data_IF_701933121028
#
_entry.id   IF_701933121028
#
_cell.length_a   1.000
_cell.length_b   1.000
_cell.length_c   1.000
_cell.angle_alpha   90.00
_cell.angle_beta   90.00
_cell.angle_gamma   90.00
#
_symmetry.space_group_name_H-M   'P 1'
#
loop_
_entity.id
_entity.type
_entity.pdbx_description
1 polymer ?
#
# COMPACT_ATOMS: atom_id res chain seq x y z
N UNK A 1 5.65 -23.99 -5.92
CA UNK A 1 6.66 -23.51 -6.63
C UNK A 1 6.12 -21.88 -7.36
N UNK A 2 6.67 -20.75 -5.98
CA UNK A 2 5.81 -19.93 -6.41
C UNK A 2 6.40 -19.06 -7.73
N UNK A 3 5.83 -18.72 -8.43
CA UNK A 3 6.29 -18.51 -9.98
C UNK A 3 6.28 -16.67 -9.04
N UNK A 4 7.23 -16.86 -9.95
CA UNK A 4 8.34 -15.55 -9.70
C UNK A 4 7.67 -14.40 -9.45
N UNK A 5 6.89 -13.63 -9.07
CA UNK A 5 6.18 -12.84 -9.60
C UNK A 5 6.39 -11.15 -8.61
N UNK A 6 6.98 -10.46 -8.91
CA UNK A 6 7.20 -9.08 -8.35
C UNK A 6 8.45 -8.33 -9.06
N UNK A 7 9.30 -7.62 -7.96
CA UNK A 7 10.08 -6.43 -8.45
C UNK A 7 11.27 -7.06 -7.57
N UNK A 8 12.03 -6.39 -8.67
CA UNK A 8 13.76 -6.14 -8.01
C UNK A 8 14.00 -4.87 -7.79
N UNK A 9 14.15 -3.68 -7.18
CA UNK A 9 14.27 -2.41 -6.93
C UNK A 9 16.20 -2.32 -6.23
N UNK A 10 16.80 -1.65 -7.16
CA UNK A 10 18.08 -1.63 -7.02
C UNK A 10 18.13 -0.07 -7.00
N UNK A 11 19.53 0.28 -5.63
CA UNK A 11 19.03 1.62 -5.03
C UNK A 11 21.10 1.61 -6.24
N UNK A 12 20.99 3.43 -5.53
CA UNK A 12 22.20 4.15 -5.75
C UNK A 12 23.41 3.73 -4.43
N UNK A 13 24.27 3.73 -4.58
CA UNK A 13 25.39 3.62 -3.32
C UNK A 13 25.03 4.71 -2.34
N UNK A 14 24.69 5.78 -2.74
CA UNK A 14 24.49 6.93 -1.69
C UNK A 14 23.28 6.99 -1.78
N UNK A 15 22.17 6.46 -1.72
CA UNK A 15 20.99 5.94 -1.70
C UNK A 15 20.99 5.15 -0.28
N UNK A 16 21.59 3.89 -0.57
CA UNK A 16 22.08 2.54 0.39
C UNK A 16 22.76 4.01 2.04
N UNK A 17 23.52 4.71 1.67
CA UNK A 17 24.22 5.10 2.80
C UNK A 17 23.30 6.37 3.39
N UNK A 18 22.29 6.96 2.96
CA UNK A 18 21.47 8.37 2.91
C UNK A 18 20.20 7.23 3.58
N UNK A 19 19.84 6.20 3.35
CA UNK A 19 18.78 5.52 4.29
C UNK A 19 19.04 4.87 5.24
N UNK A 20 20.62 4.39 5.67
CA UNK A 20 21.42 3.72 6.68
C UNK A 20 20.84 2.31 7.06
N UNK A 21 20.63 2.50 8.43
CA UNK A 21 19.94 0.90 8.94
C UNK A 21 18.59 0.91 8.76
N UNK A 22 18.17 1.26 8.43
CA UNK A 22 16.50 0.99 8.35
C UNK A 22 16.29 0.08 6.93
N UNK A 23 17.10 0.41 6.10
CA UNK A 23 16.51 -0.28 4.93
C UNK A 23 17.57 -1.80 5.14
N UNK A 24 18.56 -2.28 5.79
CA UNK A 24 18.83 -3.40 5.30
C UNK A 24 18.22 -4.62 5.62
N UNK A 25 17.33 -4.62 6.95
CA UNK A 25 16.64 -6.16 7.19
C UNK A 25 15.62 -5.94 5.61
N UNK A 26 15.18 -5.48 4.53
CA UNK A 26 15.08 -5.53 3.34
C UNK A 26 15.52 -5.70 2.16
N UNK A 27 17.27 -5.23 2.45
CA UNK A 27 17.69 -5.50 1.42
C UNK A 27 18.29 -7.37 0.85
N UNK A 28 18.30 -7.40 -0.32
CA UNK A 28 18.81 -8.91 -0.48
C UNK A 28 20.45 -9.04 -1.57
N UNK A 29 20.80 -9.63 -0.95
CA UNK A 29 22.53 -9.24 -1.97
C UNK A 29 22.21 -10.73 -2.54
N UNK A 30 22.56 -9.90 -4.01
CA UNK A 30 22.59 -10.51 -5.38
C UNK A 30 23.71 -10.54 -6.34
N UNK A 31 24.24 -11.44 -7.65
CA UNK A 31 25.12 -10.96 -7.82
C UNK A 31 25.15 -9.69 -8.96
N UNK A 32 24.26 -9.03 -9.03
CA UNK A 32 23.89 -7.94 -9.70
C UNK A 32 23.75 -6.55 -8.41
N UNK A 33 24.32 -7.11 -7.18
CA UNK A 33 23.87 -6.19 -6.20
C UNK A 33 22.81 -6.24 -5.45
N UNK A 34 23.01 -5.38 -3.88
CA UNK A 34 21.85 -5.19 -2.96
C UNK A 34 20.49 -4.62 -3.46
N UNK A 35 19.30 -5.33 -3.60
CA UNK A 35 18.15 -4.92 -3.78
C UNK A 35 16.93 -5.37 -3.04
N UNK A 36 15.75 -4.86 -2.80
CA UNK A 36 14.49 -5.18 -2.51
C UNK A 36 13.85 -5.83 -3.14
N UNK A 37 12.86 -7.00 -2.62
CA UNK A 37 12.19 -7.36 -3.17
C UNK A 37 10.67 -7.23 -2.85
N UNK A 38 10.04 -6.79 -4.42
CA UNK A 38 8.43 -6.13 -4.24
C UNK A 38 7.68 -6.92 -4.61
N UNK A 39 6.25 -6.90 -3.74
CA UNK A 39 4.91 -7.21 -5.10
C UNK A 39 5.03 -6.56 -5.49
N UNK A 40 5.03 -5.57 -5.59
CA UNK A 40 3.93 -4.44 -6.11
C UNK A 40 5.12 -3.23 -6.01
N UNK A 41 4.62 -2.24 -7.09
CA UNK A 41 5.57 -0.92 -7.48
C UNK A 41 4.60 0.09 -7.66
N UNK A 42 4.45 0.98 -7.66
CA UNK A 42 3.59 2.51 -7.55
C UNK A 42 4.87 3.56 -8.23
N UNK A 43 4.87 4.36 -9.06
CA UNK A 43 5.74 5.11 -10.18
C UNK A 43 5.03 6.46 -10.38
N UNK A 44 3.83 6.66 -9.93
CA UNK A 44 3.03 8.02 -10.45
C UNK A 44 3.55 9.14 -9.26
N UNK A 45 3.53 8.47 -8.77
CA UNK A 45 3.92 9.83 -7.43
C UNK A 45 5.30 10.55 -7.39
N UNK A 46 5.97 11.58 -6.64
CA UNK A 46 6.98 11.84 -6.18
C UNK A 46 7.69 10.87 -5.66
N UNK A 47 7.25 10.04 -4.88
CA UNK A 47 8.07 8.62 -3.74
C UNK A 47 7.33 7.54 -4.92
N UNK A 48 8.51 6.20 -5.20
CA UNK A 48 7.93 5.06 -5.17
C UNK A 48 7.49 4.76 -4.04
N UNK A 49 6.35 3.97 -4.39
CA UNK A 49 5.59 2.98 -3.66
C UNK A 49 6.14 1.64 -3.63
N UNK A 50 6.46 1.11 -3.19
CA UNK A 50 6.88 -0.45 -2.95
C UNK A 50 5.85 -1.14 -2.01
N UNK A 51 5.33 -2.88 -2.34
CA UNK A 51 4.80 -3.07 -1.35
C UNK A 51 5.43 -4.71 -1.10
N UNK A 52 6.15 -4.88 -0.12
CA UNK A 52 6.90 -6.07 0.42
C UNK A 52 5.94 -7.10 0.94
N UNK A 53 5.89 -8.20 1.14
CA UNK A 53 5.60 -9.31 1.61
C UNK A 53 6.46 -9.93 2.21
N UNK A 54 6.60 -10.01 3.53
CA UNK A 54 7.61 -10.58 4.52
C UNK A 54 6.66 -11.95 5.58
N UNK A 55 7.19 -12.81 6.01
CA UNK A 55 6.81 -13.78 6.75
C UNK A 55 7.16 -13.97 8.18
N UNK A 56 6.81 -13.50 9.16
CA UNK A 56 6.62 -12.84 10.50
C UNK A 56 8.00 -14.67 11.11
N UNK A 57 8.47 -14.57 11.98
CA UNK A 57 9.51 -15.68 12.84
C UNK A 57 8.03 -16.45 13.61
N UNK A 58 6.83 -15.98 13.53
CA UNK A 58 5.37 -16.88 14.41
C UNK A 58 4.89 -17.28 12.28
N UNK A 59 5.24 -17.39 11.24
CA UNK A 59 4.99 -17.67 10.40
C UNK A 59 3.51 -16.99 10.04
N UNK A 60 3.42 -15.32 10.60
CA UNK A 60 2.34 -14.69 9.92
C UNK A 60 2.80 -14.08 8.34
N UNK A 61 1.87 -13.73 7.80
CA UNK A 61 2.24 -12.71 6.32
C UNK A 61 1.88 -11.44 6.75
N UNK A 62 2.76 -10.72 6.87
CA UNK A 62 2.74 -9.22 7.15
C UNK A 62 3.11 -8.41 5.99
N UNK A 63 2.06 -7.66 5.32
CA UNK A 63 2.44 -6.75 3.98
C UNK A 63 2.93 -5.15 4.85
N UNK A 64 4.56 -4.70 4.00
CA UNK A 64 4.81 -3.25 4.43
C UNK A 64 4.67 -2.73 3.31
N UNK A 65 4.22 -1.52 3.58
CA UNK A 65 4.84 -0.14 2.57
C UNK A 65 5.65 0.63 2.61
N UNK A 66 7.00 0.43 1.51
CA UNK A 66 8.02 1.47 1.64
C UNK A 66 7.86 2.54 0.45
N UNK A 67 8.09 3.59 0.91
CA UNK A 67 8.01 4.67 0.07
C UNK A 67 9.78 5.37 -0.16
N UNK A 68 10.35 5.49 -1.28
CA UNK A 68 11.63 6.05 -1.41
C UNK A 68 11.51 6.95 -2.55
N UNK A 69 12.56 8.25 -2.44
CA UNK A 69 12.51 8.94 -3.60
C UNK A 69 12.93 8.23 -4.84
N UNK A 70 12.58 9.00 -6.00
CA UNK A 70 12.84 8.58 -7.33
C UNK A 70 14.18 8.54 -7.34
N UNK A 71 14.68 9.69 -7.53
CA UNK A 71 16.60 9.29 -7.44
C UNK A 71 17.44 8.85 -6.58
N UNK A 72 16.51 7.91 -5.61
CA UNK A 72 17.53 7.15 -5.28
C UNK A 72 17.53 5.41 -5.71
N UNK A 73 16.47 5.33 -6.40
CA UNK A 73 16.43 4.02 -7.52
C UNK A 73 17.20 4.45 -8.50
N UNK A 74 18.24 3.15 -8.50
CA UNK A 74 19.00 2.71 -9.58
C UNK A 74 18.39 2.71 -10.99
N UNK A 75 17.62 1.17 -10.45
CA UNK A 75 17.17 0.05 -11.52
C UNK A 75 15.95 -0.88 -11.22
N UNK A 76 14.89 -0.46 -11.53
CA UNK A 76 13.49 -1.29 -10.90
C UNK A 76 13.49 -2.49 -12.32
N UNK A 77 13.75 -3.72 -11.79
CA UNK A 77 13.48 -4.92 -12.67
C UNK A 77 12.22 -5.95 -12.53
N UNK A 78 11.52 -6.14 -13.31
CA UNK A 78 10.24 -7.08 -13.16
C UNK A 78 10.52 -8.02 -13.45
N UNK A 79 9.91 -9.66 -12.24
CA UNK A 79 10.05 -10.94 -13.02
C UNK A 79 8.85 -11.22 -12.85
N UNK A 80 8.26 -11.33 -14.41
CA UNK A 80 6.26 -11.84 -14.41
C UNK A 80 6.66 -12.59 -16.08
N UNK A 81 6.01 -13.63 -15.69
CA UNK A 81 6.06 -14.21 -16.65
C UNK A 81 4.73 -14.17 -17.86
N UNK A 82 3.58 -13.28 -17.34
CA UNK A 82 2.13 -13.24 -17.70
C UNK A 82 1.64 -11.36 -18.29
N UNK A 83 1.13 -11.27 -18.81
CA UNK A 83 1.02 -10.48 -20.41
C UNK A 83 0.96 -8.94 -19.85
N UNK A 84 1.67 -8.21 -18.53
CA UNK A 84 1.56 -7.01 -18.27
C UNK A 84 2.58 -6.53 -17.67
N UNK A 85 3.54 -6.18 -18.58
CA UNK A 85 4.63 -5.50 -18.57
C UNK A 85 4.59 -4.45 -18.41
N UNK A 86 5.44 -3.66 -17.57
CA UNK A 86 5.37 -1.92 -17.51
C UNK A 86 4.78 -1.53 -16.62
N UNK A 87 4.41 -0.01 -16.26
CA UNK A 87 4.23 1.36 -15.57
C UNK A 87 3.17 1.90 -15.86
N UNK A 88 2.18 0.91 -17.06
CA UNK A 88 0.91 1.41 -17.36
C UNK A 88 -0.41 1.34 -16.35
N UNK A 89 -1.53 2.19 -16.33
CA UNK A 89 -2.67 2.40 -15.92
C UNK A 89 -2.93 1.08 -14.80
N UNK A 90 -2.61 1.12 -13.78
CA UNK A 90 -3.31 -0.38 -13.32
C UNK A 90 -4.99 -0.43 -13.34
N UNK A 91 -5.64 -1.37 -13.09
CA UNK A 91 -7.01 -1.45 -13.52
C UNK A 91 -7.27 -0.85 -11.95
N UNK A 92 -7.82 -0.11 -11.21
CA UNK A 92 -8.11 0.58 -9.84
C UNK A 92 -8.35 -0.85 -8.95
N UNK A 93 -7.61 -1.23 -8.08
CA UNK A 93 -7.92 -1.71 -6.98
C UNK A 93 -9.27 -1.57 -6.35
N UNK A 94 -9.58 -2.72 -6.64
CA UNK A 94 -11.45 -2.27 -5.71
C UNK A 94 -10.85 -2.75 -4.35
N UNK A 95 -11.11 -1.42 -3.84
CA UNK A 95 -10.65 -1.42 -2.07
C UNK A 95 -11.72 -2.61 -1.69
N UNK A 96 -11.37 -3.38 -0.98
CA UNK A 96 -12.16 -4.44 -0.27
C UNK A 96 -13.00 -3.63 0.59
N UNK A 97 -14.44 -3.43 0.28
CA UNK A 97 -15.42 -2.58 0.74
C UNK A 97 -15.89 -3.33 2.31
N UNK A 98 -15.16 -2.03 3.25
CA UNK A 98 -15.83 -2.36 4.70
C UNK A 98 -17.19 -2.03 4.53
N UNK A 99 -17.34 -3.27 5.31
CA UNK A 99 -19.45 -3.36 5.33
C UNK A 99 -19.66 -2.06 6.00
N UNK A 100 -20.36 -1.28 5.62
CA UNK A 100 -20.85 -0.19 6.66
C UNK A 100 -21.96 -1.03 7.14
N UNK A 101 -21.61 -1.03 8.68
CA UNK A 101 -22.90 -1.37 9.56
C UNK A 101 -23.83 -0.53 9.49
N UNK A 102 -25.26 -0.36 8.91
CA UNK A 102 -25.98 0.86 9.19
C UNK A 102 -26.77 0.59 10.47
N UNK A 103 -26.24 1.58 11.25
CA UNK A 103 -27.06 1.86 12.56
C UNK A 103 -28.15 2.16 12.19
N UNK A 104 -29.48 2.18 12.64
CA UNK A 104 -30.94 2.46 12.40
C UNK A 104 -30.90 4.50 13.15
N UNK A 105 -30.61 5.74 12.88
CA UNK A 105 -31.34 6.41 13.96
C UNK A 105 -32.72 6.52 14.10
N UNK A 106 -32.67 6.90 15.33
CA UNK A 106 -34.26 6.92 15.97
C UNK A 106 -34.77 8.14 15.49
N UNK A 107 -36.21 8.44 15.42
CA UNK A 107 -36.74 9.47 14.91
C UNK A 107 -36.96 10.44 16.43
N UNK A 108 -37.18 11.97 15.64
CA UNK A 108 -37.02 12.39 17.29
C UNK A 108 -38.87 12.63 17.99
N UNK A 109 -39.08 12.63 18.71
CA UNK A 109 -40.49 12.34 19.36
C UNK A 109 -41.49 14.25 18.34
N UNK A 110 -42.43 13.64 18.80
CA UNK A 110 -43.49 15.35 18.22
C UNK A 110 -43.47 15.93 20.08
N UNK A 111 -43.38 17.40 19.65
CA UNK A 111 -43.67 18.30 20.86
C UNK A 111 -45.52 18.27 21.32
N UNK A 112 -45.90 18.50 22.74
CA UNK A 112 -46.94 18.50 22.81
C UNK A 112 -47.55 19.84 22.77
N UNK A 113 -48.78 19.89 21.99
CA UNK A 113 -49.89 20.93 22.24
C UNK A 113 -50.50 22.03 23.23
N UNK A 114 -50.58 22.85 22.91
CA UNK A 114 -50.70 23.59 24.11
C UNK A 114 -52.12 23.73 23.68
N UNK A 115 -53.57 23.59 24.61
CA UNK A 115 -54.71 24.14 24.86
C UNK A 115 -55.55 25.34 24.45
N UNK A 116 -55.71 25.91 24.00
CA UNK A 116 -57.27 27.25 23.70
C UNK A 116 -56.77 28.66 24.58
N UNK A 117 -57.70 29.49 23.12
CA UNK A 117 -57.59 30.87 24.18
C UNK A 117 -58.89 31.16 24.64
N UNK A 118 -59.42 31.73 25.67
CA UNK A 118 -61.03 32.42 25.67
C UNK A 118 -61.72 33.27 24.77
N UNK A 119 -62.62 33.61 24.50
CA UNK A 119 -63.77 34.55 23.76
C UNK A 119 -63.75 35.35 24.52
N UNK A 120 -63.52 36.86 23.33
CA UNK A 120 -64.51 37.90 23.51
C UNK A 120 -65.05 38.34 22.60
#
# INVERSE_FOLDING_TARGET
>A
MEESRGYAVFFFPQALEALGEAIKPYLLDSPGGPHVLCREIDTAGALIEMTLEMQTSEGRAVSLELMVPTNMVRMIVSARSDEAFGFGPRPAHVAHATPVVVVPQAAPAPAPDSPNKPAE
#
